data_IF_266547024317
#
_entry.id   IF_266547024317
#
_cell.length_a   1.000
_cell.length_b   1.000
_cell.length_c   1.000
_cell.angle_alpha   90.00
_cell.angle_beta   90.00
_cell.angle_gamma   90.00
#
_symmetry.space_group_name_H-M   'P 1'
#
loop_
_entity.id
_entity.type
_entity.pdbx_description
1 polymer ?
#
# COMPACT_ATOMS: atom_id res chain seq x y z
N UNK A 1 8.22 -9.51 9.10
CA UNK A 1 8.45 -10.83 8.24
C UNK A 1 8.29 -12.21 8.21
N UNK A 2 8.86 -12.65 9.16
CA UNK A 2 8.85 -14.00 9.94
C UNK A 2 7.63 -14.41 9.97
N UNK A 3 7.27 -13.39 11.07
CA UNK A 3 5.39 -14.01 11.50
C UNK A 3 4.44 -13.85 10.11
N UNK A 4 4.76 -13.62 8.89
CA UNK A 4 4.29 -13.46 8.02
C UNK A 4 4.31 -14.65 7.19
N UNK A 5 5.69 -15.11 6.69
CA UNK A 5 6.00 -16.54 6.72
C UNK A 5 5.56 -17.75 6.94
N UNK A 6 5.75 -17.75 8.53
CA UNK A 6 5.03 -18.63 9.32
C UNK A 6 3.24 -18.90 8.84
N UNK A 7 2.74 -17.75 8.83
CA UNK A 7 1.32 -17.77 8.95
C UNK A 7 0.68 -18.39 7.54
N UNK A 8 1.87 -18.47 6.48
CA UNK A 8 2.23 -18.54 5.14
C UNK A 8 2.39 -20.41 4.81
N UNK A 9 2.87 -21.49 6.20
CA UNK A 9 3.09 -22.49 6.46
C UNK A 9 4.41 -22.45 5.87
N UNK A 10 5.12 -21.23 6.08
CA UNK A 10 6.41 -21.53 5.80
C UNK A 10 7.72 -22.44 6.78
N UNK A 11 7.33 -22.56 7.97
CA UNK A 11 7.87 -22.96 9.00
C UNK A 11 8.95 -24.49 8.91
N UNK A 12 8.49 -25.32 8.14
CA UNK A 12 9.37 -26.12 7.93
C UNK A 12 10.16 -26.33 7.00
N UNK A 13 10.55 -25.26 6.35
CA UNK A 13 11.76 -24.69 5.55
C UNK A 13 12.72 -23.97 5.61
N UNK A 14 12.45 -22.77 7.13
CA UNK A 14 13.07 -21.83 7.54
C UNK A 14 13.93 -22.63 8.51
N UNK A 15 15.28 -22.66 8.75
CA UNK A 15 15.98 -23.74 9.31
C UNK A 15 16.61 -22.62 10.32
N UNK A 16 16.37 -21.36 10.43
CA UNK A 16 17.12 -20.30 11.37
C UNK A 16 16.92 -19.16 10.70
N UNK A 17 18.44 -18.47 10.90
CA UNK A 17 18.03 -16.52 10.67
C UNK A 17 19.55 -16.45 10.48
N UNK A 18 20.09 -15.41 10.01
CA UNK A 18 21.64 -14.85 10.24
C UNK A 18 21.26 -13.36 10.68
N UNK A 19 22.03 -12.75 11.91
CA UNK A 19 22.33 -11.60 12.08
C UNK A 19 23.57 -11.32 12.50
N UNK A 20 24.13 -9.75 12.13
CA UNK A 20 25.35 -9.53 13.25
C UNK A 20 25.12 -9.23 14.94
N UNK A 21 24.06 -9.56 15.72
CA UNK A 21 24.03 -9.33 16.77
C UNK A 21 23.69 -11.05 17.06
N UNK A 22 23.82 -11.81 16.47
CA UNK A 22 23.69 -13.23 16.88
C UNK A 22 24.15 -13.56 18.05
N UNK A 23 25.36 -13.05 18.60
CA UNK A 23 25.71 -12.97 19.98
C UNK A 23 24.69 -12.44 21.57
N UNK A 24 24.30 -11.33 20.89
CA UNK A 24 22.97 -10.73 21.80
C UNK A 24 21.47 -11.63 21.23
N UNK A 25 21.06 -11.70 20.26
CA UNK A 25 19.85 -12.41 19.25
C UNK A 25 20.07 -13.82 19.07
N UNK A 26 20.37 -14.83 20.17
CA UNK A 26 20.63 -16.35 19.89
C UNK A 26 19.35 -16.85 19.20
N UNK A 27 18.06 -16.47 19.72
CA UNK A 27 17.36 -17.58 18.97
C UNK A 27 15.48 -16.24 18.64
N UNK A 28 15.37 -16.64 17.71
CA UNK A 28 14.04 -15.70 16.86
C UNK A 28 12.93 -16.93 17.57
N UNK A 29 11.52 -17.20 17.97
CA UNK A 29 11.14 -18.30 18.53
C UNK A 29 11.75 -18.76 18.39
N UNK A 30 11.72 -20.60 17.64
CA UNK A 30 12.20 -21.65 18.28
C UNK A 30 13.45 -21.82 17.58
N UNK A 31 13.58 -20.76 16.55
CA UNK A 31 14.99 -20.81 15.61
C UNK A 31 16.30 -20.33 16.12
N UNK A 32 17.97 -20.61 15.81
CA UNK A 32 18.18 -20.31 15.98
C UNK A 32 19.30 -19.05 15.39
N UNK A 33 19.81 -18.54 16.28
CA UNK A 33 19.93 -16.87 14.61
C UNK A 33 22.03 -17.08 15.13
N UNK A 34 22.44 -17.27 13.67
CA UNK A 34 23.94 -17.39 13.82
C UNK A 34 24.40 -16.16 12.87
N UNK A 35 25.92 -16.50 13.03
CA UNK A 35 26.77 -15.52 12.81
C UNK A 35 26.55 -16.23 11.25
N UNK A 36 26.87 -15.29 10.28
CA UNK A 36 27.08 -15.54 8.76
C UNK A 36 28.24 -16.53 8.39
N UNK A 37 29.18 -16.45 9.08
CA UNK A 37 30.52 -17.17 8.87
C UNK A 37 30.12 -18.80 9.46
N UNK A 38 29.15 -19.12 10.44
CA UNK A 38 28.84 -20.12 10.79
C UNK A 38 27.89 -20.98 10.04
N UNK A 39 27.11 -20.83 8.96
CA UNK A 39 26.37 -21.29 7.74
C UNK A 39 26.79 -21.05 7.05
N UNK A 40 27.78 -20.16 6.12
CA UNK A 40 28.40 -19.96 4.57
C UNK A 40 28.75 -21.37 4.71
N UNK A 41 28.72 -21.62 3.41
CA UNK A 41 29.70 -23.08 2.58
C UNK A 41 28.48 -24.10 2.73
N UNK A 42 27.75 -24.01 3.88
CA UNK A 42 26.46 -25.58 4.31
C UNK A 42 25.20 -25.72 3.53
N UNK A 43 25.61 -25.16 2.04
CA UNK A 43 24.59 -25.52 1.04
C UNK A 43 22.94 -25.06 1.37
N UNK A 44 23.01 -24.06 2.52
CA UNK A 44 21.61 -23.35 2.52
C UNK A 44 21.27 -22.01 1.40
N UNK A 45 19.76 -22.08 0.97
CA UNK A 45 19.33 -21.02 0.54
C UNK A 45 19.18 -19.45 1.47
N UNK A 46 19.86 -18.68 0.98
CA UNK A 46 19.54 -17.16 1.67
C UNK A 46 18.61 -16.64 1.31
N UNK A 47 17.41 -16.17 2.04
CA UNK A 47 16.30 -15.48 1.75
C UNK A 47 16.94 -14.06 2.74
N UNK A 48 17.23 -13.21 1.19
CA UNK A 48 17.86 -11.53 1.91
C UNK A 48 16.23 -10.89 2.20
N UNK A 49 16.34 -10.34 3.56
CA UNK A 49 14.43 -9.66 4.08
C UNK A 49 14.99 -7.88 4.37
N UNK A 50 16.19 -7.68 4.00
CA UNK A 50 16.50 -6.34 3.90
C UNK A 50 15.07 -5.62 3.02
N UNK A 51 14.75 -4.43 2.84
CA UNK A 51 14.09 -3.56 2.25
C UNK A 51 14.86 -2.59 1.24
N UNK A 52 15.92 -2.42 1.58
CA UNK A 52 16.93 -1.29 1.31
C UNK A 52 17.97 -2.45 0.19
N UNK A 53 17.86 -1.45 -1.47
CA UNK A 53 18.25 -2.30 -2.06
C UNK A 53 19.87 -2.29 -2.46
N UNK A 54 20.65 -1.45 -1.84
CA UNK A 54 21.74 -1.39 -1.24
C UNK A 54 22.44 -2.25 0.03
N UNK A 55 21.63 -2.21 0.64
CA UNK A 55 22.13 -2.97 1.56
C UNK A 55 21.93 -4.49 1.25
N UNK A 56 21.18 -5.26 0.17
CA UNK A 56 20.97 -6.66 -0.25
C UNK A 56 22.15 -6.52 -1.31
N UNK A 57 22.55 -5.54 -2.10
CA UNK A 57 23.40 -5.84 -3.16
C UNK A 57 24.38 -6.07 -2.34
N UNK A 58 25.03 -5.12 -1.25
CA UNK A 58 26.25 -5.05 -0.63
C UNK A 58 25.97 -6.96 0.28
N UNK A 59 25.39 -7.31 0.87
CA UNK A 59 25.25 -8.87 1.48
C UNK A 59 25.58 -9.73 0.25
N UNK A 60 25.06 -9.71 -0.65
CA UNK A 60 25.43 -10.52 -1.68
C UNK A 60 26.69 -10.57 -2.36
N UNK A 61 27.24 -9.34 -2.49
CA UNK A 61 28.59 -8.57 -3.27
C UNK A 61 30.06 -9.26 -2.29
N UNK A 62 29.54 -9.08 -0.68
CA UNK A 62 30.71 -8.97 0.35
C UNK A 62 30.11 -10.15 1.46
N UNK A 63 29.13 -10.54 1.57
CA UNK A 63 29.16 -11.41 2.89
C UNK A 63 28.24 -12.84 2.27
N UNK A 64 27.66 -12.80 1.47
CA UNK A 64 26.99 -14.18 0.79
C UNK A 64 27.72 -14.56 -0.47
N UNK A 65 28.88 -14.14 -1.06
CA UNK A 65 29.74 -14.43 -2.14
C UNK A 65 30.12 -15.84 -2.65
N UNK A 66 29.45 -16.48 -3.48
CA UNK A 66 28.98 -18.13 -3.61
C UNK A 66 27.62 -18.89 -3.08
N UNK A 67 27.51 -17.95 -2.36
CA UNK A 67 26.03 -18.75 -1.81
C UNK A 67 25.07 -18.24 -2.75
N UNK A 68 23.89 -19.28 -2.49
CA UNK A 68 22.94 -19.31 -3.03
C UNK A 68 21.63 -18.15 -2.55
N UNK A 69 21.49 -17.06 -3.11
CA UNK A 69 20.65 -16.29 -2.49
C UNK A 69 19.04 -16.07 -3.53
N UNK A 70 18.20 -15.55 -2.47
CA UNK A 70 17.13 -15.13 -3.20
C UNK A 70 16.31 -13.72 -2.04
N UNK A 71 15.45 -12.74 -3.20
CA UNK A 71 14.98 -12.10 -2.32
C UNK A 71 13.67 -12.33 -1.80
N UNK A 72 13.26 -11.94 -0.43
CA UNK A 72 12.13 -12.40 -0.10
C UNK A 72 11.28 -12.61 -0.70
N UNK A 73 10.48 -11.55 -2.26
CA UNK A 73 9.30 -12.20 -2.49
C UNK A 73 9.57 -13.48 -3.57
N UNK A 74 10.65 -13.58 -3.69
CA UNK A 74 11.22 -15.16 -4.55
C UNK A 74 10.84 -16.16 -3.58
N UNK A 75 10.74 -15.90 -2.35
CA UNK A 75 10.34 -17.13 -1.31
C UNK A 75 8.63 -17.75 -1.97
N UNK A 76 7.72 -16.91 -2.43
CA UNK A 76 6.73 -17.44 -3.33
C UNK A 76 6.62 -18.81 -4.02
N UNK A 77 7.99 -19.13 -4.41
CA UNK A 77 8.12 -19.74 -5.36
C UNK A 77 8.54 -21.70 -4.49
N UNK A 78 9.06 -21.34 -3.23
CA UNK A 78 9.16 -22.23 -2.46
C UNK A 78 7.95 -22.44 -1.95
N UNK A 79 6.84 -22.00 -1.54
CA UNK A 79 5.72 -21.58 -0.93
C UNK A 79 4.28 -22.17 -1.89
N UNK A 80 4.73 -22.81 -3.02
CA UNK A 80 4.06 -22.62 -4.09
C UNK A 80 2.54 -21.90 -4.61
N UNK A 81 3.26 -20.31 -4.25
CA UNK A 81 2.25 -19.32 -4.21
C UNK A 81 2.99 -18.24 -5.24
N UNK A 82 2.35 -18.06 -6.43
CA UNK A 82 2.89 -17.11 -7.53
C UNK A 82 3.19 -15.65 -6.43
N UNK A 83 4.02 -15.01 -7.00
CA UNK A 83 4.28 -13.69 -6.42
C UNK A 83 3.56 -12.83 -6.45
N UNK A 84 2.68 -12.28 -7.16
CA UNK A 84 1.33 -11.20 -6.84
C UNK A 84 0.69 -11.64 -5.70
N UNK A 85 0.32 -12.72 -5.27
CA UNK A 85 -0.46 -12.86 -4.73
C UNK A 85 0.20 -13.01 -3.59
N UNK A 86 1.37 -13.62 -3.25
CA UNK A 86 2.22 -13.66 -2.09
C UNK A 86 2.46 -11.81 -1.66
N UNK A 87 2.90 -11.17 -2.75
CA UNK A 87 3.14 -9.45 -2.31
C UNK A 87 1.87 -8.83 -1.77
N UNK A 88 0.03 -9.09 -2.30
CA UNK A 88 -0.54 -8.68 -1.99
C UNK A 88 -0.81 -8.96 -0.54
N UNK A 89 -0.77 -9.87 -0.22
CA UNK A 89 -1.07 -10.58 0.98
C UNK A 89 -0.03 -10.04 2.20
N UNK A 90 1.88 -10.14 1.54
CA UNK A 90 2.13 -9.58 2.61
C UNK A 90 2.29 -8.35 2.62
N UNK A 91 1.86 -7.33 1.84
CA UNK A 91 1.29 -5.98 2.00
C UNK A 91 0.47 -5.71 3.06
N UNK A 92 -0.76 -6.78 2.69
CA UNK A 92 -1.47 -6.67 4.08
C UNK A 92 -1.23 -6.61 4.91
N UNK A 93 -1.03 -8.17 5.32
CA UNK A 93 -0.25 -8.24 6.63
C UNK A 93 0.98 -7.49 7.35
N UNK A 94 1.67 -6.22 6.54
CA UNK A 94 2.59 -5.60 7.02
C UNK A 94 1.78 -4.45 7.59
N UNK A 95 0.53 -3.61 6.67
CA UNK A 95 -0.11 -2.95 7.33
C UNK A 95 -1.17 -3.27 8.42
N UNK A 96 -1.05 -4.95 8.65
CA UNK A 96 -2.49 -5.22 9.89
C UNK A 96 -1.29 -5.01 11.11
N UNK A 97 -0.01 -5.15 11.16
CA UNK A 97 1.09 -4.66 12.33
C UNK A 97 1.01 -3.60 13.07
N UNK A 98 1.58 -3.49 13.83
CA UNK A 98 1.30 -2.94 15.37
C UNK A 98 2.49 -1.46 14.51
N UNK A 99 1.71 0.01 13.69
CA UNK A 99 2.02 1.06 13.20
C UNK A 99 1.71 2.12 13.77
N UNK A 100 1.20 1.83 15.27
CA UNK A 100 1.63 2.96 16.18
C UNK A 100 1.70 4.74 15.45
N UNK A 101 3.33 4.25 15.43
CA UNK A 101 4.65 5.40 15.25
C UNK A 101 4.23 6.12 13.83
N UNK A 102 4.16 5.17 12.96
CA UNK A 102 3.22 5.45 11.51
C UNK A 102 2.29 6.62 11.26
N UNK A 103 1.41 6.22 12.04
CA UNK A 103 0.21 7.00 12.38
C UNK A 103 0.24 8.44 12.63
N UNK A 104 1.03 8.62 14.01
CA UNK A 104 1.43 9.66 14.62
C UNK A 104 2.66 10.86 13.79
N UNK A 105 3.77 10.06 13.12
CA UNK A 105 4.30 10.69 12.00
C UNK A 105 3.43 11.49 10.75
N UNK A 106 2.65 10.66 10.40
CA UNK A 106 1.70 10.99 9.62
C UNK A 106 0.88 12.07 9.51
N UNK A 107 0.61 12.48 10.83
CA UNK A 107 -0.51 13.25 11.19
C UNK A 107 0.31 15.03 10.84
N UNK A 108 1.71 14.75 11.01
CA UNK A 108 2.76 15.75 10.95
C UNK A 108 3.21 16.48 9.12
N UNK A 109 2.54 15.01 8.80
CA UNK A 109 2.62 15.74 6.67
C UNK A 109 1.23 15.62 6.22
N UNK A 110 0.21 16.39 6.75
CA UNK A 110 -0.94 16.72 6.61
C UNK A 110 -0.74 17.79 5.37
N UNK A 111 -0.22 19.12 5.73
CA UNK A 111 0.10 19.94 4.92
C UNK A 111 0.48 20.09 3.67
N UNK A 112 1.43 18.87 3.84
CA UNK A 112 1.79 18.61 2.34
C UNK A 112 1.07 18.32 0.92
N UNK A 113 0.30 17.82 1.42
CA UNK A 113 -0.99 17.28 0.81
C UNK A 113 -2.02 18.44 0.47
N UNK A 114 -2.15 18.98 1.24
CA UNK A 114 -3.62 20.02 1.15
C UNK A 114 -2.83 21.43 1.24
N UNK A 115 -1.79 21.58 0.67
CA UNK A 115 -1.50 23.16 0.39
C UNK A 115 -1.67 23.85 -0.93
N UNK A 116 -2.57 24.10 -1.06
CA UNK A 116 -3.10 24.81 -1.85
C UNK A 116 -2.24 24.85 -3.62
N UNK A 117 -1.09 24.77 -3.63
CA UNK A 117 0.21 24.44 -5.05
C UNK A 117 -0.02 22.80 -5.50
N UNK A 118 -0.29 22.11 -4.35
CA UNK A 118 -0.02 20.30 -4.70
C UNK A 118 -0.78 20.55 -5.75
N UNK A 119 -0.87 19.50 -6.24
CA UNK A 119 -1.48 18.62 -7.34
C UNK A 119 -2.90 18.14 -7.36
N UNK A 120 -2.38 17.21 -5.86
CA UNK A 120 -3.57 16.94 -5.22
C UNK A 120 -4.82 17.72 -4.72
N UNK A 121 -4.63 18.91 -4.12
CA UNK A 121 -5.30 19.51 -3.54
C UNK A 121 -6.09 20.12 -4.94
N UNK A 122 -5.57 20.58 -6.03
CA UNK A 122 -6.07 21.36 -6.89
C UNK A 122 -7.36 20.60 -7.88
N UNK A 123 -6.78 18.65 -7.93
CA UNK A 123 -7.66 18.16 -8.28
C UNK A 123 -8.68 17.42 -7.13
N UNK A 124 -8.72 17.82 -6.12
CA UNK A 124 -9.36 17.56 -4.85
C UNK A 124 -10.92 18.51 -5.04
N UNK A 125 -10.32 19.84 -5.05
CA UNK A 125 -11.34 20.67 -5.57
C UNK A 125 -12.00 20.36 -6.15
N UNK A 126 -11.53 19.65 -7.13
CA UNK A 126 -12.66 19.28 -8.46
C UNK A 126 -13.70 18.37 -8.15
N UNK A 127 -13.38 17.43 -6.85
CA UNK A 127 -14.57 16.69 -6.19
C UNK A 127 -15.86 16.80 -6.13
N UNK A 128 -16.97 16.61 -6.42
CA UNK A 128 -18.69 16.66 -5.67
C UNK A 128 -18.27 15.86 -4.44
N UNK A 129 -18.70 16.72 -3.14
CA UNK A 129 -18.15 16.16 -1.86
C UNK A 129 -19.85 15.90 -1.32
N UNK A 130 -20.44 15.91 -2.40
CA UNK A 130 -22.10 15.22 -1.43
C UNK A 130 -21.85 13.99 -0.50
N UNK A 131 -21.55 12.94 -1.50
CA UNK A 131 -21.36 12.16 -0.83
C UNK A 131 -19.75 11.06 -1.25
N UNK A 132 -19.10 11.20 -0.60
CA UNK A 132 -17.90 11.41 -0.85
C UNK A 132 -17.22 9.94 0.11
N UNK A 133 -16.64 8.92 -0.54
CA UNK A 133 -15.91 7.29 0.11
C UNK A 133 -14.16 7.86 0.02
N UNK A 134 -13.45 7.64 0.97
CA UNK A 134 -11.97 7.77 1.44
C UNK A 134 -11.67 6.79 1.62
N UNK A 135 -10.75 6.33 0.75
CA UNK A 135 -10.51 4.85 0.68
C UNK A 135 -9.10 4.60 1.16
N UNK A 136 -9.10 3.66 2.14
CA UNK A 136 -7.92 3.31 2.90
C UNK A 136 -7.88 4.78 3.70
N UNK A 137 -8.91 4.85 4.22
CA UNK A 137 -8.72 6.56 5.63
C UNK A 137 -7.87 6.12 6.48
N UNK A 138 -7.04 5.32 6.76
CA UNK A 138 -6.41 5.05 7.94
C UNK A 138 -6.99 5.41 9.51
N UNK A 139 -6.48 6.41 10.19
CA UNK A 139 -6.83 7.05 11.56
C UNK A 139 -7.98 8.69 11.02
N UNK A 140 -8.05 8.90 9.69
CA UNK A 140 -8.94 9.84 9.45
C UNK A 140 -7.97 10.91 9.33
N UNK A 141 -6.31 11.27 9.23
CA UNK A 141 -6.12 12.13 8.94
C UNK A 141 -6.46 13.44 8.01
N UNK A 142 -7.17 13.40 7.21
CA UNK A 142 -7.47 14.25 5.80
C UNK A 142 -8.87 14.30 6.31
N UNK A 143 -10.05 13.70 7.25
CA UNK A 143 -11.14 14.20 7.12
C UNK A 143 -11.45 15.22 7.96
N UNK A 144 -10.71 16.15 8.55
CA UNK A 144 -10.83 17.34 8.62
C UNK A 144 -10.41 18.56 8.31
N UNK A 145 -9.61 17.96 6.80
CA UNK A 145 -9.75 19.17 5.86
C UNK A 145 -10.76 19.12 4.56
N UNK A 146 -11.55 18.59 5.06
CA UNK A 146 -12.81 18.32 4.01
C UNK A 146 -14.71 17.90 4.84
N UNK A 147 -14.56 17.78 6.17
CA UNK A 147 -15.99 17.25 6.82
C UNK A 147 -16.85 18.32 6.55
N UNK A 148 -16.46 19.86 6.74
CA UNK A 148 -17.43 20.94 6.78
C UNK A 148 -17.51 21.11 5.67
N UNK A 149 -17.45 20.79 4.51
CA UNK A 149 -18.05 20.93 2.78
C UNK A 149 -18.69 19.75 2.98
N UNK A 150 -18.22 18.32 3.17
CA UNK A 150 -18.90 17.20 2.46
C UNK A 150 -20.54 17.06 3.10
N UNK A 151 -21.08 16.49 2.67
CA UNK A 151 -22.65 15.88 2.80
C UNK A 151 -23.18 14.41 3.81
N UNK A 152 -21.96 14.29 2.99
CA UNK A 152 -21.82 12.92 3.57
C UNK A 152 -20.50 11.86 3.12
N UNK A 153 -19.53 11.29 3.91
CA UNK A 153 -18.56 10.75 4.38
C UNK A 153 -18.51 8.71 4.71
N UNK A 154 -17.60 8.39 3.45
CA UNK A 154 -17.91 6.88 3.96
C UNK A 154 -16.05 7.01 3.67
N UNK A 155 -15.62 6.39 5.15
CA UNK A 155 -14.69 6.07 5.78
C UNK A 155 -14.18 4.56 5.25
N UNK A 156 -13.33 4.11 4.43
CA UNK A 156 -13.02 2.56 4.29
C UNK A 156 -11.67 2.59 4.74
N UNK A 157 -11.67 1.16 5.30
CA UNK A 157 -9.99 0.90 5.43
C UNK A 157 -10.41 -0.89 5.35
N UNK A 158 -9.25 -1.46 5.69
CA UNK A 158 -8.69 -2.85 6.07
C UNK A 158 -9.24 -3.45 7.58
N UNK A 159 -8.36 -2.18 8.49
CA UNK A 159 -8.32 -2.48 10.06
C UNK A 159 -9.62 -1.99 10.35
N UNK A 160 -10.20 -2.64 11.28
CA UNK A 160 -11.35 -2.40 12.18
C UNK A 160 -10.86 -1.42 13.27
N UNK A 161 -9.86 -1.87 13.37
CA UNK A 161 -9.04 -0.76 14.87
C UNK A 161 -8.50 0.42 14.15
N UNK A 162 -8.65 0.82 13.13
CA UNK A 162 -8.24 2.17 11.70
C UNK A 162 -9.93 3.12 12.57
N UNK A 163 -10.72 2.54 12.04
CA UNK A 163 -11.83 3.29 11.90
C UNK A 163 -12.62 3.04 13.15
N UNK A 164 -12.23 2.17 14.35
CA UNK A 164 -12.46 2.21 15.68
C UNK A 164 -11.54 3.87 15.87
N UNK A 165 -11.01 4.33 15.75
CA UNK A 165 -9.88 5.32 16.06
C UNK A 165 -10.26 6.72 15.48
N UNK A 166 -11.31 6.87 14.06
CA UNK A 166 -12.11 7.25 13.72
C UNK A 166 -13.76 7.55 14.16
N UNK A 167 -13.72 6.97 14.34
CA UNK A 167 -15.37 6.65 15.20
C UNK A 167 -15.69 7.45 16.63
N UNK A 168 -13.99 7.35 17.32
CA UNK A 168 -13.85 8.54 18.67
C UNK A 168 -13.33 9.63 18.32
N UNK A 169 -12.34 9.63 17.15
CA UNK A 169 -12.02 11.46 16.64
C UNK A 169 -13.01 11.70 16.22
N UNK A 170 -13.88 11.15 15.38
CA UNK A 170 -15.20 12.38 14.76
C UNK A 170 -16.63 11.76 15.32
N UNK A 171 -16.71 11.66 16.63
CA UNK A 171 -17.74 11.14 17.21
C UNK A 171 -19.51 12.46 17.45
N UNK A 172 -18.54 13.15 17.23
CA UNK A 172 -19.86 14.60 17.06
C UNK A 172 -20.12 14.76 15.79
N UNK A 173 -19.56 14.24 14.78
CA UNK A 173 -19.81 13.96 13.15
C UNK A 173 -20.15 12.62 12.81
N UNK A 174 -20.81 12.06 13.95
CA UNK A 174 -21.21 10.30 12.97
C UNK A 174 -23.10 10.55 12.70
N UNK A 175 -23.80 11.45 12.74
CA UNK A 175 -24.84 11.76 11.75
C UNK A 175 -24.09 11.51 10.31
N UNK A 176 -22.75 12.09 10.24
CA UNK A 176 -22.34 12.46 8.79
C UNK A 176 -21.63 11.42 7.47
N UNK A 177 -21.02 10.60 9.22
CA UNK A 177 -19.52 9.66 8.71
C UNK A 177 -19.97 7.92 8.87
N UNK A 178 -19.91 7.64 7.50
CA UNK A 178 -20.12 5.96 7.62
C UNK A 178 -19.02 5.27 7.47
N UNK A 179 -18.79 4.17 8.23
CA UNK A 179 -17.21 3.59 7.97
C UNK A 179 -17.81 1.86 7.87
N UNK A 180 -17.01 1.81 6.93
CA UNK A 180 -16.61 0.63 6.38
C UNK A 180 -15.08 -0.38 6.13
N UNK A 181 -14.92 -1.68 7.24
CA UNK A 181 -14.63 -2.34 6.81
C UNK A 181 -14.15 -3.51 5.85
N UNK A 182 -13.50 -3.05 4.70
CA UNK A 182 -13.68 -3.83 3.59
C UNK A 182 -12.52 -4.97 3.77
N UNK A 183 -12.57 -6.24 2.84
CA UNK A 183 -12.00 -6.92 3.12
C UNK A 183 -10.28 -6.96 1.86
N UNK A 184 -10.14 -5.93 1.95
CA UNK A 184 -8.64 -5.77 1.39
C UNK A 184 -8.20 -5.71 -0.20
N UNK A 185 -9.93 -5.74 -1.12
CA UNK A 185 -9.30 -6.17 -2.77
C UNK A 185 -10.64 -5.34 -2.90
N UNK A 186 -11.83 -4.90 -2.27
CA UNK A 186 -13.15 -4.65 -3.25
C UNK A 186 -13.77 -3.65 -2.12
N UNK A 187 -14.69 -2.97 -2.75
CA UNK A 187 -15.58 -2.17 -1.92
C UNK A 187 -17.49 -2.94 -2.39
N UNK A 188 -17.31 -3.83 -2.71
CA UNK A 188 -18.65 -4.97 -2.64
C UNK A 188 -19.88 -4.79 -2.21
N UNK A 189 -19.55 -4.11 -0.68
CA UNK A 189 -21.14 -4.06 0.38
C UNK A 189 -21.34 -2.94 -0.12
N UNK A 190 -20.70 -1.48 -0.86
CA UNK A 190 -20.90 -0.40 -1.21
C UNK A 190 -22.04 -0.05 -2.27
N UNK A 191 -23.18 0.73 -2.20
CA UNK A 191 -24.31 0.93 -3.17
C UNK A 191 -24.18 1.07 -4.40
N UNK A 192 -24.34 0.76 -5.47
CA UNK A 192 -24.51 1.22 -6.80
C UNK A 192 -24.58 2.36 -6.87
N UNK A 193 -23.78 3.13 -7.79
CA UNK A 193 -24.46 4.47 -8.25
C UNK A 193 -25.15 5.33 -7.15
N UNK A 194 -23.93 5.45 -5.90
CA UNK A 194 -24.74 6.31 -4.82
C UNK A 194 -23.70 7.18 -4.45
N UNK A 195 -22.76 7.01 -4.85
CA UNK A 195 -21.43 8.41 -4.78
C UNK A 195 -21.08 9.35 -5.73
N UNK A 196 -21.23 10.33 -5.18
CA UNK A 196 -20.93 11.70 -5.93
C UNK A 196 -18.97 11.81 -5.94
N UNK A 197 -18.25 10.95 -5.59
CA UNK A 197 -17.16 11.36 -5.52
C UNK A 197 -16.22 10.35 -4.81
N UNK A 198 -15.34 9.49 -5.35
CA UNK A 198 -14.03 8.98 -4.43
C UNK A 198 -12.82 9.49 -4.37
N UNK A 199 -11.74 9.26 -3.06
CA UNK A 199 -10.72 9.58 -3.63
C UNK A 199 -9.75 8.67 -2.31
N UNK A 200 -8.72 8.60 -2.59
CA UNK A 200 -7.21 7.80 -1.97
C UNK A 200 -5.81 8.57 -2.00
N UNK A 201 -5.15 8.39 -0.74
CA UNK A 201 -4.13 9.38 -1.28
C UNK A 201 -3.08 7.98 0.08
N UNK A 202 -1.81 8.73 -0.31
CA UNK A 202 -0.91 8.14 0.46
C UNK A 202 -1.25 6.53 0.94
N UNK A 203 -1.42 5.47 -0.06
CA UNK A 203 -2.28 4.04 0.25
C UNK A 203 -2.61 3.24 -1.06
N UNK A 204 -2.72 3.95 -2.06
CA UNK A 204 -2.52 2.75 -3.31
C UNK A 204 -1.21 2.56 -4.13
N UNK A 205 -0.79 3.93 -3.75
CA UNK A 205 1.18 3.88 -4.22
C UNK A 205 1.57 2.17 -3.78
N UNK A 206 1.02 1.66 -2.64
CA UNK A 206 1.50 0.47 -2.29
C UNK A 206 1.21 -0.88 -2.73
N UNK A 207 -0.13 -0.77 -3.45
CA UNK A 207 -1.25 -1.78 -3.69
C UNK A 207 -0.45 -2.67 -5.23
N UNK A 208 -0.43 -3.48 -5.60
CA UNK A 208 -0.22 -4.45 -6.50
C UNK A 208 -1.22 -3.90 -7.66
N UNK A 209 -1.14 -4.42 -8.78
CA UNK A 209 -2.00 -4.04 -10.10
C UNK A 209 -3.05 -4.41 -9.73
N UNK A 210 -2.81 -5.90 -9.73
CA UNK A 210 -4.54 -6.83 -9.31
C UNK A 210 -5.49 -6.29 -8.66
N UNK A 211 -4.77 -5.66 -7.35
CA UNK A 211 -5.79 -4.99 -6.68
C UNK A 211 -6.30 -3.59 -7.18
N UNK A 212 -5.33 -2.70 -7.80
CA UNK A 212 -5.61 -1.65 -8.45
C UNK A 212 -6.98 -2.05 -9.51
N UNK A 213 -6.75 -3.10 -9.73
CA UNK A 213 -7.84 -3.12 -11.28
C UNK A 213 -8.94 -3.24 -10.70
N UNK A 214 -9.31 -4.15 -9.28
CA UNK A 214 -10.38 -4.87 -8.67
C UNK A 214 -10.98 -3.37 -8.38
N UNK A 215 -10.34 -2.62 -7.27
CA UNK A 215 -10.59 -1.44 -6.73
C UNK A 215 -11.35 -0.33 -8.03
N UNK A 216 -10.69 -0.39 -9.03
CA UNK A 216 -10.89 0.64 -10.25
C UNK A 216 -12.47 0.47 -10.85
N UNK A 217 -12.81 -0.99 -10.60
CA UNK A 217 -14.17 -1.87 -11.02
C UNK A 217 -15.13 -1.46 -10.03
N UNK A 218 -14.94 -1.48 -9.18
CA UNK A 218 -16.07 -1.17 -7.64
C UNK A 218 -15.98 0.15 -7.73
N UNK A 219 -15.01 0.92 -7.62
CA UNK A 219 -15.30 2.43 -7.45
C UNK A 219 -15.91 2.74 -9.01
N UNK A 220 -15.81 2.47 -9.88
CA UNK A 220 -16.93 2.50 -11.46
C UNK A 220 -18.23 2.21 -11.10
N UNK A 221 -18.29 1.02 -10.12
CA UNK A 221 -19.88 0.75 -9.72
C UNK A 221 -20.27 1.26 -9.16
N UNK A 222 -19.77 1.79 -8.23
CA UNK A 222 -20.34 2.85 -7.06
C UNK A 222 -20.48 4.31 -7.18
N UNK A 223 -19.44 4.54 -8.12
CA UNK A 223 -20.01 5.89 -8.77
C UNK A 223 -20.85 6.32 -9.39
N UNK A 224 -21.79 7.10 -9.10
CA UNK A 224 -22.94 7.80 -9.69
C UNK A 224 -22.36 8.47 -11.27
N UNK A 225 -23.23 8.32 -12.23
CA UNK A 225 -22.94 9.11 -13.67
C UNK A 225 -22.33 10.45 -13.59
N UNK A 226 -21.12 10.22 -13.94
CA UNK A 226 -20.43 11.85 -14.22
C UNK A 226 -19.96 12.25 -12.96
N UNK A 227 -19.82 10.70 -11.83
CA UNK A 227 -19.05 10.93 -10.45
C UNK A 227 -17.54 10.94 -10.97
N UNK A 228 -17.13 11.14 -10.08
CA UNK A 228 -15.10 11.42 -10.32
C UNK A 228 -14.62 10.97 -9.00
N UNK A 229 -13.18 10.14 -9.23
CA UNK A 229 -11.94 9.41 -8.64
C UNK A 229 -11.15 10.16 -8.42
N UNK A 230 -10.35 10.50 -7.33
CA UNK A 230 -9.17 10.97 -7.08
C UNK A 230 -8.31 9.89 -6.95
N UNK A 231 -7.03 9.73 -7.36
CA UNK A 231 -6.20 8.59 -7.43
C UNK A 231 -4.43 9.16 -6.61
N UNK A 232 -4.05 8.74 -5.67
CA UNK A 232 -2.30 8.72 -5.84
C UNK A 232 -1.96 7.51 -5.68
N UNK A 233 -1.30 7.09 -6.89
CA UNK A 233 -0.76 6.18 -7.23
C UNK A 233 0.85 5.85 -7.26
N UNK A 234 1.68 4.80 -7.38
CA UNK A 234 3.01 5.06 -7.95
C UNK A 234 3.32 5.13 -8.92
N UNK A 235 4.16 5.33 -9.74
CA UNK A 235 4.57 5.56 -11.20
C UNK A 235 6.45 4.99 -11.03
N UNK A 236 6.19 4.22 -10.57
CA UNK A 236 7.74 3.50 -10.31
C UNK A 236 8.04 2.46 -11.19
N UNK A 237 8.41 2.50 -12.47
CA UNK A 237 8.66 1.98 -13.44
C UNK A 237 10.17 1.05 -13.73
N UNK A 238 11.59 1.51 -12.95
CA UNK A 238 12.81 1.79 -13.00
C UNK A 238 13.05 0.52 -12.67
N UNK A 239 12.36 -0.94 -12.43
CA UNK A 239 12.61 -2.24 -11.94
C UNK A 239 11.20 -2.95 -12.17
N UNK A 240 11.05 -3.77 -12.79
CA UNK A 240 9.81 -4.47 -13.23
C UNK A 240 9.95 -6.11 -12.25
N UNK A 241 10.62 -6.20 -11.18
CA UNK A 241 10.66 -7.19 -10.38
C UNK A 241 10.47 -6.61 -9.08
N UNK A 242 10.16 -4.98 -8.94
CA UNK A 242 9.85 -4.32 -8.14
C UNK A 242 9.05 -4.22 -7.59
N UNK A 243 8.49 -4.22 -5.65
CA UNK A 243 7.08 -4.70 -5.25
C UNK A 243 7.58 -3.92 -3.83
N UNK A 244 6.77 -3.82 -3.07
CA UNK A 244 6.26 -3.39 -1.89
C UNK A 244 7.23 -3.39 -0.63
N UNK A 245 8.12 -4.59 -0.84
CA UNK A 245 8.94 -5.07 -0.32
C UNK A 245 10.74 -4.43 -0.72
N UNK A 246 10.61 -4.04 -2.14
CA UNK A 246 12.10 -3.78 -2.53
C UNK A 246 11.98 -2.65 -3.19
N UNK A 247 11.01 -2.00 -3.08
CA UNK A 247 11.50 -0.39 -4.30
C UNK A 247 11.27 0.77 -3.33
N UNK A 248 11.43 2.11 -3.65
CA UNK A 248 11.83 2.81 -3.35
C UNK A 248 10.77 3.80 -1.98
N UNK A 249 10.57 3.88 -1.17
CA UNK A 249 9.17 3.94 -0.59
C UNK A 249 8.45 3.44 -0.52
N UNK A 250 8.55 1.81 -0.29
CA UNK A 250 7.77 1.18 -0.20
C UNK A 250 6.59 0.76 -1.72
N UNK A 251 6.96 1.82 -3.27
CA UNK A 251 5.86 1.32 -4.21
C UNK A 251 6.29 0.61 -4.63
N UNK A 252 4.95 -0.25 -5.33
CA UNK A 252 4.83 -0.99 -6.50
C UNK A 252 5.39 -0.83 -7.75
N UNK A 253 5.41 -1.74 -8.53
CA UNK A 253 5.09 -1.48 -9.85
C UNK A 253 3.92 -1.11 -10.96
N UNK A 254 3.72 0.11 -11.00
CA UNK A 254 3.28 0.64 -11.83
C UNK A 254 3.77 2.09 -12.59
N UNK A 255 2.74 2.52 -14.23
CA UNK A 255 3.10 3.63 -14.71
C UNK A 255 2.15 4.44 -14.65
N UNK A 256 1.88 5.90 -14.81
CA UNK A 256 0.63 6.67 -14.83
C UNK A 256 -0.16 6.14 -16.51
N UNK A 257 0.49 5.31 -17.56
CA UNK A 257 0.29 4.98 -18.60
C UNK A 257 -0.50 3.40 -18.14
N UNK A 258 0.12 2.74 -17.77
CA UNK A 258 -0.45 1.59 -17.32
C UNK A 258 -2.41 1.70 -16.55
N UNK A 259 -1.63 2.61 -15.42
CA UNK A 259 -3.00 2.70 -14.57
C UNK A 259 -4.26 3.42 -15.55
N UNK A 260 -3.54 4.54 -16.11
CA UNK A 260 -4.36 4.94 -16.76
C UNK A 260 -5.60 4.10 -18.33
N UNK A 261 -4.56 3.22 -18.63
CA UNK A 261 -4.86 1.69 -19.30
C UNK A 261 -6.43 1.11 -18.83
N UNK A 262 -5.70 0.33 -17.32
CA UNK A 262 -6.66 -0.08 -16.39
C UNK A 262 -7.84 0.62 -16.56
N UNK A 263 -8.01 1.95 -15.64
CA UNK A 263 -8.87 2.69 -15.82
C UNK A 263 -10.38 3.09 -17.20
N UNK A 264 -9.19 3.28 -18.02
CA UNK A 264 -10.09 3.20 -19.47
C UNK A 264 -10.59 1.85 -19.88
N UNK A 265 -10.19 1.12 -19.08
CA UNK A 265 -10.49 -0.52 -19.00
C UNK A 265 -11.59 -0.93 -18.96
N UNK A 266 -11.36 -0.55 -17.89
CA UNK A 266 -12.84 -0.55 -16.47
C UNK A 266 -14.45 0.55 -17.12
N UNK A 267 -13.64 1.63 -17.73
CA UNK A 267 -15.25 2.82 -18.41
C UNK A 267 -14.67 4.31 -17.91
N UNK A 268 -14.20 4.33 -17.51
CA UNK A 268 -13.67 5.85 -17.00
C UNK A 268 -13.09 6.68 -18.12
N UNK A 269 -13.00 7.63 -17.82
CA UNK A 269 -12.51 8.89 -18.46
C UNK A 269 -11.45 9.46 -17.55
N UNK A 270 -9.96 9.62 -18.55
CA UNK A 270 -9.17 9.98 -17.49
C UNK A 270 -8.56 11.66 -17.93
N UNK A 271 -9.77 12.56 -16.77
CA UNK A 271 -9.62 13.62 -16.89
C UNK A 271 -7.86 14.59 -16.52
N UNK A 272 -7.50 13.85 -15.63
CA UNK A 272 -6.47 14.68 -15.64
C UNK A 272 -4.71 13.90 -14.84
N UNK A 273 -3.90 13.65 -15.14
CA UNK A 273 -2.90 12.74 -14.70
C UNK A 273 -1.70 14.07 -14.58
N UNK A 274 -0.79 13.93 -12.94
CA UNK A 274 0.10 14.35 -12.80
C UNK A 274 1.30 14.02 -12.26
N UNK A 275 2.38 13.06 -12.97
CA UNK A 275 3.56 12.54 -11.99
C UNK A 275 3.95 13.80 -11.06
N UNK A 276 4.00 13.61 -9.59
CA UNK A 276 4.51 14.08 -8.32
C UNK A 276 6.17 13.73 -8.08
N UNK A 277 6.89 14.75 -7.53
CA UNK A 277 8.26 13.83 -6.45
C UNK A 277 7.58 13.56 -5.21
N UNK A 278 8.39 12.49 -4.42
CA UNK A 278 7.91 11.83 -3.62
C UNK A 278 9.67 12.28 -2.86
N UNK A 279 9.76 12.86 -1.66
CA UNK A 279 10.76 13.28 -0.81
C UNK A 279 12.01 13.26 -1.57
N UNK A 280 12.39 14.14 -2.15
CA UNK A 280 13.20 14.03 -3.07
C UNK A 280 13.43 13.48 -4.20
N UNK A 281 12.53 12.13 -4.60
CA UNK A 281 12.86 11.20 -5.35
C UNK A 281 11.96 11.34 -6.51
N UNK A 282 12.08 12.18 -7.23
CA UNK A 282 11.35 12.44 -8.79
C UNK A 282 10.70 11.73 -9.67
N UNK A 283 9.49 12.32 -9.75
CA UNK A 283 8.13 11.44 -10.54
C UNK A 283 8.12 10.08 -10.34
N UNK A 284 8.11 9.92 -8.75
CA UNK A 284 8.28 8.80 -7.96
C UNK A 284 6.35 8.02 -8.57
N UNK A 285 5.62 8.82 -7.93
CA UNK A 285 4.13 8.73 -7.72
C UNK A 285 3.60 9.66 -9.14
N UNK A 286 2.16 9.39 -9.14
CA UNK A 286 1.11 10.38 -9.67
C UNK A 286 0.38 10.66 -9.26
N UNK A 287 -0.59 11.87 -9.54
CA UNK A 287 -2.08 12.08 -8.73
C UNK A 287 -2.68 11.63 -10.46
N UNK A 288 -4.15 11.18 -10.28
CA UNK A 288 -4.89 10.54 -11.73
C UNK A 288 -6.29 11.05 -10.82
N UNK A 289 -6.88 11.81 -11.78
CA UNK A 289 -8.36 12.08 -11.59
C UNK A 289 -8.98 11.60 -12.86
N UNK A 290 -10.13 11.07 -12.37
CA UNK A 290 -10.82 10.22 -13.53
C UNK A 290 -12.39 10.42 -13.11
N UNK A 291 -13.48 10.28 -14.17
CA UNK A 291 -15.05 10.36 -14.61
C UNK A 291 -15.39 9.47 -14.51
N UNK A 292 -16.34 8.99 -14.05
CA UNK A 292 -17.47 8.25 -14.99
C UNK A 292 -18.27 8.61 -15.70
N UNK A 293 -18.36 8.05 -17.00
CA UNK A 293 -19.40 8.57 -17.93
C UNK A 293 -20.70 8.89 -17.66
N UNK A 294 -21.35 9.71 -18.26
CA UNK A 294 -22.35 10.15 -17.70
C UNK A 294 -23.71 9.59 -18.31
#
# INVERSE_FOLDING_TARGET
MYAFLKSKGANDIITGFCDKKHDEIQKVDDLNVYGIDEVRGKGYLFCITLLDENGRRKIKDTELVGEKCIDFSDIATHLECDKITFNREFCAFYHCDDMEKYYEDAEDNVDVFWNENSEFYKMFCMLDLTNVIELACGRGRHVPMYLEKAGRVTLVDILEKNLDACRKRFADASDKIYYYANDRYDLRKLEDSAYSSLFTYDAMVHFEMMDIYSYLKDIYRCLKPGGRALFHHSNYTKNYKANFCNAPHSRNFMSRNLFAYLAYRVGFNVLIQKEIDWFGTPKLDCVTLLEKEM
#
